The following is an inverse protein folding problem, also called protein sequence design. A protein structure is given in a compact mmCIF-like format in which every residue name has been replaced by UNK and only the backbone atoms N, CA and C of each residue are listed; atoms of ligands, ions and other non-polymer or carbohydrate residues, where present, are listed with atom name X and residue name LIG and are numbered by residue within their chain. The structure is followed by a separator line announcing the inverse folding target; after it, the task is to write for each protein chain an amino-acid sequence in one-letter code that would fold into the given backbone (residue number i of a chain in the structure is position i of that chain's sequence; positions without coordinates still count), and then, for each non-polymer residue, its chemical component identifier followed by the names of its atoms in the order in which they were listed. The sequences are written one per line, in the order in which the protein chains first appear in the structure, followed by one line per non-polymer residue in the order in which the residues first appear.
data_IF_431644659633
#
_entry.id   IF_431644659633
#
_cell.length_a   1.000
_cell.length_b   1.000
_cell.length_c   1.000
_cell.angle_alpha   90.00
_cell.angle_beta   90.00
_cell.angle_gamma   90.00
#
_symmetry.space_group_name_H-M   'P 1'
#
loop_
_entity.id
_entity.type
_entity.pdbx_description
1 polymer ?
#
# COMPACT_ATOMS: atom_id res chain seq x y z
N UNK A 1 -19.26 25.36 -6.07
CA UNK A 1 -20.81 24.98 -5.31
C UNK A 1 -21.12 23.96 -5.38
N UNK A 2 -20.90 22.71 -4.50
CA UNK A 2 -21.22 21.79 -4.04
C UNK A 2 -20.43 20.56 -3.78
N UNK A 3 -20.19 20.38 -2.46
CA UNK A 3 -18.66 20.12 -2.15
C UNK A 3 -19.57 18.43 -1.83
N UNK A 4 -19.27 17.61 -2.38
CA UNK A 4 -19.66 16.56 -2.41
C UNK A 4 -20.00 15.63 -0.97
N UNK A 5 -20.78 15.51 -0.39
CA UNK A 5 -21.07 15.34 0.62
C UNK A 5 -20.65 13.75 1.13
N UNK A 6 -19.48 13.28 1.80
CA UNK A 6 -19.45 12.51 2.16
C UNK A 6 -20.69 12.24 3.14
N UNK A 7 -21.92 11.91 3.19
CA UNK A 7 -22.89 11.29 3.95
C UNK A 7 -22.97 10.01 3.90
N UNK A 8 -22.22 9.25 4.89
CA UNK A 8 -22.18 8.04 5.51
C UNK A 8 -22.08 7.64 6.73
N UNK A 9 -22.63 6.91 7.00
CA UNK A 9 -23.07 7.15 8.77
C UNK A 9 -21.68 6.57 9.20
N UNK A 10 -21.52 7.31 10.64
CA UNK A 10 -20.37 8.11 11.46
C UNK A 10 -20.22 7.19 12.43
N UNK A 11 -20.09 5.65 12.15
CA UNK A 11 -19.34 4.79 13.25
C UNK A 11 -18.30 3.88 12.65
N UNK A 12 -17.26 4.36 13.53
CA UNK A 12 -16.04 3.42 13.44
C UNK A 12 -15.16 3.81 11.96
N UNK A 13 -15.38 4.59 11.06
CA UNK A 13 -14.20 4.87 10.15
C UNK A 13 -14.21 6.46 9.71
N UNK A 14 -14.05 7.28 11.27
CA UNK A 14 -13.98 9.03 10.83
C UNK A 14 -12.98 9.04 10.49
N UNK A 15 -11.58 8.48 11.07
CA UNK A 15 -10.24 9.11 10.71
C UNK A 15 -10.27 8.71 9.10
N UNK A 16 -10.14 7.62 8.48
CA UNK A 16 -9.69 7.01 7.23
C UNK A 16 -10.53 7.46 5.89
N UNK A 17 -11.77 8.07 6.09
CA UNK A 17 -12.62 8.18 4.83
C UNK A 17 -12.06 9.63 4.96
N UNK A 18 -12.42 10.34 6.59
CA UNK A 18 -12.22 11.93 6.37
C UNK A 18 -10.49 12.02 6.02
N UNK A 19 -9.54 11.46 5.78
CA UNK A 19 -8.31 11.42 5.25
C UNK A 19 -8.37 11.60 4.01
N UNK A 20 -8.67 10.21 3.26
CA UNK A 20 -9.11 10.27 2.02
C UNK A 20 -10.01 11.96 1.85
N UNK A 21 -10.98 12.16 2.05
CA UNK A 21 -12.03 13.54 1.51
C UNK A 21 -10.55 14.30 1.45
N UNK A 22 -9.93 14.75 2.74
CA UNK A 22 -8.89 15.92 2.64
C UNK A 22 -8.25 15.64 1.64
N UNK A 23 -7.12 14.55 1.37
CA UNK A 23 -6.43 14.67 0.12
C UNK A 23 -7.25 14.90 -1.36
N UNK A 24 -8.65 14.45 -1.60
CA UNK A 24 -9.35 14.59 -2.73
C UNK A 24 -9.69 15.84 -2.81
N UNK A 25 -9.76 16.38 -1.43
CA UNK A 25 -10.38 18.33 -2.09
C UNK A 25 -8.71 19.23 -1.69
N UNK A 26 -7.80 18.65 -1.30
CA UNK A 26 -6.74 19.44 -1.87
C UNK A 26 -5.99 19.17 -3.12
N UNK A 27 -5.97 17.83 -3.80
CA UNK A 27 -5.78 17.52 -5.30
C UNK A 27 -6.30 18.54 -6.03
N UNK A 28 -7.85 18.83 -5.97
CA UNK A 28 -8.73 19.36 -6.44
C UNK A 28 -8.47 21.32 -6.46
N UNK A 29 -8.18 21.67 -5.50
CA UNK A 29 -7.47 22.88 -5.19
C UNK A 29 -5.78 23.22 -6.15
N UNK A 30 -4.83 22.48 -6.15
CA UNK A 30 -3.70 22.47 -6.78
C UNK A 30 -3.47 22.07 -8.09
N UNK A 31 -3.10 23.08 -9.27
CA UNK A 31 -3.10 23.00 -10.19
C UNK A 31 -1.70 22.27 -10.94
N UNK A 32 -0.44 22.43 -10.22
CA UNK A 32 0.53 22.00 -10.31
C UNK A 32 0.14 20.25 -10.71
N UNK A 33 0.79 19.76 -12.09
CA UNK A 33 0.62 18.46 -12.31
C UNK A 33 0.92 17.17 -11.58
N UNK A 34 2.51 17.61 -10.76
CA UNK A 34 3.64 16.54 -10.25
C UNK A 34 3.10 16.25 -9.32
N UNK A 35 2.38 17.99 -8.33
CA UNK A 35 2.11 17.63 -7.23
C UNK A 35 0.25 16.54 -6.93
N UNK A 36 -0.44 16.73 -8.12
CA UNK A 36 -1.58 15.93 -7.85
C UNK A 36 -1.29 14.32 -8.23
N UNK A 37 -0.17 14.72 -9.25
CA UNK A 37 0.18 12.53 -9.01
C UNK A 37 0.72 12.10 -8.26
N UNK A 38 1.60 12.80 -7.32
CA UNK A 38 1.80 12.45 -5.95
C UNK A 38 1.00 11.99 -5.45
N UNK A 39 -0.45 13.51 -4.79
CA UNK A 39 -1.25 12.74 -4.12
C UNK A 39 -2.61 11.88 -4.63
N UNK A 40 -2.27 11.61 -5.57
CA UNK A 40 -3.66 10.83 -5.88
C UNK A 40 -2.67 9.10 -5.77
N UNK A 41 -1.16 9.17 -6.19
CA UNK A 41 -0.46 8.07 -5.80
C UNK A 41 -0.84 7.90 -3.89
N UNK A 42 -0.35 8.70 -2.92
CA UNK A 42 -0.71 8.78 -1.65
C UNK A 42 -1.72 8.85 -1.65
N UNK A 43 -2.89 8.99 -2.05
CA UNK A 43 -4.74 8.60 -2.25
C UNK A 43 -4.89 6.91 -1.97
N UNK A 44 -4.70 6.39 -3.08
CA UNK A 44 -4.24 5.11 -3.45
C UNK A 44 -3.82 4.31 -2.95
N UNK A 45 -2.58 4.42 -1.98
CA UNK A 45 -1.60 3.41 -1.14
C UNK A 45 -2.79 3.53 0.14
N UNK A 46 -3.07 5.10 0.39
CA UNK A 46 -3.66 4.73 1.65
C UNK A 46 -5.00 4.33 1.43
N UNK A 47 -5.61 4.23 0.47
CA UNK A 47 -7.08 3.50 0.47
C UNK A 47 -6.38 2.45 0.85
N UNK A 48 -5.57 1.22 -0.06
CA UNK A 48 -5.24 0.05 0.06
C UNK A 48 -4.45 -0.06 1.73
N UNK A 49 -4.47 0.60 2.46
CA UNK A 49 -3.73 0.46 3.55
C UNK A 49 -5.07 0.12 4.91
N UNK A 50 -6.11 1.05 4.61
CA UNK A 50 -6.84 1.66 5.03
C UNK A 50 -7.67 0.19 4.90
N UNK A 51 -8.26 -0.46 3.69
CA UNK A 51 -8.44 -1.48 3.72
C UNK A 51 -7.76 -2.68 4.18
N UNK A 52 -6.81 -2.96 4.12
CA UNK A 52 -5.90 -4.28 5.27
C UNK A 52 -6.28 -3.89 6.70
N UNK A 53 -6.25 -2.74 7.39
CA UNK A 53 -6.64 -2.73 8.05
C UNK A 53 -8.17 -2.60 9.12
N UNK A 54 -9.18 -2.46 7.92
CA UNK A 54 -10.24 -3.15 7.93
C UNK A 54 -10.24 -4.65 7.86
N UNK A 55 -9.97 -5.44 7.37
CA UNK A 55 -9.85 -6.83 7.10
C UNK A 55 -8.97 -7.08 8.05
N UNK A 56 -8.07 -7.17 8.51
CA UNK A 56 -7.21 -7.52 9.32
C UNK A 56 -6.86 -6.38 11.17
N UNK A 57 -7.88 -6.13 11.89
CA UNK A 57 -7.67 -5.35 12.78
C UNK A 57 -6.03 -5.58 13.91
N UNK A 58 -5.67 -6.66 14.10
CA UNK A 58 -4.23 -7.02 14.22
C UNK A 58 -3.10 -6.46 13.40
N UNK A 59 -3.49 -5.93 12.82
CA UNK A 59 -1.87 -4.89 11.91
C UNK A 59 -2.41 -3.56 12.29
N UNK A 60 -3.58 -2.94 12.78
CA UNK A 60 -3.88 -1.66 13.28
C UNK A 60 -3.01 -1.48 14.04
N UNK A 61 -2.16 -1.79 15.18
CA UNK A 61 -1.00 -1.17 15.55
C UNK A 61 0.40 -1.14 14.62
N UNK A 62 0.61 -1.82 13.75
CA UNK A 62 1.75 -1.40 12.87
C UNK A 62 1.52 -0.27 12.37
N UNK A 63 0.21 0.14 12.13
CA UNK A 63 -0.01 1.43 11.68
C UNK A 63 -0.12 2.74 12.45
N UNK A 64 0.29 2.39 13.71
CA UNK A 64 -0.02 3.93 14.40
C UNK A 64 1.37 4.99 14.17
N UNK A 65 2.18 4.75 13.51
CA UNK A 65 3.27 5.62 13.32
C UNK A 65 2.88 5.96 11.69
N UNK A 66 2.31 5.28 10.80
CA UNK A 66 1.62 6.21 9.22
C UNK A 66 0.59 7.19 10.24
N UNK A 67 -0.78 6.56 10.73
CA UNK A 67 -1.60 7.87 11.22
C UNK A 67 -1.38 8.77 11.67
N UNK A 68 -0.57 8.52 12.56
CA UNK A 68 0.00 9.63 13.63
C UNK A 68 0.91 10.26 13.34
N UNK A 69 1.71 10.43 11.83
CA UNK A 69 2.86 10.75 11.56
C UNK A 69 2.63 11.45 10.18
N UNK A 70 2.73 10.18 9.61
CA UNK A 70 3.23 10.13 8.09
C UNK A 70 1.98 10.90 7.36
N UNK A 71 0.57 10.29 7.68
CA UNK A 71 -0.36 11.04 6.97
C UNK A 71 -0.80 12.32 6.92
N UNK A 72 -0.77 12.74 8.37
CA UNK A 72 -1.06 14.36 9.01
C UNK A 72 0.40 14.96 8.32
N UNK A 73 1.24 14.69 8.51
CA UNK A 73 2.61 15.21 8.01
C UNK A 73 2.10 15.52 6.03
N UNK A 74 2.06 14.30 5.13
CA UNK A 74 1.19 14.54 4.05
C UNK A 74 -0.03 15.67 3.97
N UNK A 75 -0.87 15.52 4.64
CA UNK A 75 -2.20 17.05 4.62
C UNK A 75 -1.34 18.10 4.88
N UNK A 76 -0.57 18.39 5.37
CA UNK A 76 -0.10 19.50 5.77
C UNK A 76 0.84 20.40 4.94
N UNK A 77 1.73 19.69 4.11
CA UNK A 77 2.17 19.28 3.51
C UNK A 77 1.72 20.39 2.37
N UNK A 78 0.62 19.59 1.46
CA UNK A 78 -0.46 19.70 0.74
C UNK A 78 -0.74 21.17 1.01
N UNK A 79 -1.61 21.49 1.99
CA UNK A 79 -2.08 22.59 2.73
C UNK A 79 -1.07 23.99 2.30
N UNK A 80 -0.11 23.93 3.07
CA UNK A 80 0.82 24.89 2.67
C UNK A 80 1.49 25.15 1.11
N UNK A 81 1.69 23.62 0.31
CA UNK A 81 1.45 23.95 -1.35
C UNK A 81 0.17 24.72 -1.86
N UNK A 82 -0.68 24.19 -1.40
CA UNK A 82 -2.01 25.17 -1.80
C UNK A 82 -2.18 26.39 -1.32
N UNK A 83 -1.85 26.87 0.11
CA UNK A 83 -1.49 27.97 0.17
C UNK A 83 -0.85 29.24 -0.65
N UNK A 84 0.50 28.35 -0.64
CA UNK A 84 1.88 29.08 -1.96
C UNK A 84 1.06 29.23 -3.54
N UNK A 85 0.26 28.34 -3.73
CA UNK A 85 -0.44 28.97 -5.14
C UNK A 85 -1.17 29.61 -5.47
N UNK A 86 -1.92 29.87 -4.24
CA UNK A 86 -3.07 30.77 -4.23
C UNK A 86 -2.97 32.01 -4.00
N UNK A 87 -1.60 32.63 -3.27
CA UNK A 87 -0.89 33.64 -3.31
C UNK A 87 -0.69 34.36 -4.50
N UNK A 88 -0.38 33.60 -5.41
CA UNK A 88 -0.13 33.87 -7.20
C UNK A 88 1.05 34.73 -6.82
N UNK A 89 2.00 34.42 -5.92
CA UNK A 89 3.18 35.67 -5.81
C UNK A 89 4.32 34.08 -6.73
N UNK A 90 4.95 35.09 -7.38
CA UNK A 90 5.97 33.97 -8.01
C UNK A 90 7.59 34.84 -7.17
N UNK A 91 8.41 34.15 -6.96
CA UNK A 91 9.98 34.46 -6.11
C UNK A 91 10.94 33.17 -5.36
N UNK A 92 11.75 33.54 -5.76
CA UNK A 92 13.00 32.35 -5.74
C UNK A 92 12.82 31.64 -4.27
N UNK A 93 12.56 32.55 -3.18
CA UNK A 93 11.68 32.10 -2.09
C UNK A 93 10.63 30.82 -2.02
N UNK A 94 9.64 31.21 -2.49
CA UNK A 94 8.66 30.62 -3.07
C UNK A 94 8.61 29.75 -3.74
N UNK A 95 9.75 29.64 -4.99
CA UNK A 95 9.92 28.36 -6.07
C UNK A 95 10.60 28.00 -5.21
N UNK A 96 11.53 28.12 -4.20
CA UNK A 96 12.45 26.93 -3.52
C UNK A 96 11.67 26.15 -2.24
N UNK A 97 11.07 26.83 -1.66
CA UNK A 97 9.62 26.48 -0.99
C UNK A 97 9.09 25.37 -1.28
N UNK A 98 8.35 25.82 -2.73
CA UNK A 98 7.08 24.80 -3.34
C UNK A 98 8.07 23.16 -3.69
N UNK A 99 9.42 23.78 -4.30
CA UNK A 99 10.24 22.70 -4.93
C UNK A 99 10.83 21.59 -3.82
N UNK A 100 10.95 22.16 -2.26
CA UNK A 100 11.04 21.43 -0.89
C UNK A 100 10.05 20.41 -0.64
N UNK A 101 8.87 20.88 -0.42
CA UNK A 101 7.04 20.49 -0.39
C UNK A 101 7.07 19.32 -1.16
N UNK A 102 7.44 19.52 -2.54
CA UNK A 102 7.34 18.43 -3.85
C UNK A 102 8.47 17.30 -3.63
N UNK A 103 9.61 17.54 -2.92
CA UNK A 103 10.73 16.07 -2.53
C UNK A 103 10.08 15.70 -0.87
N UNK A 104 9.72 15.92 -0.44
CA UNK A 104 8.72 15.60 0.88
C UNK A 104 8.04 14.89 0.63
N UNK A 105 7.04 15.47 -0.26
CA UNK A 105 5.65 14.82 -0.96
C UNK A 105 6.54 12.99 -1.50
N UNK A 106 7.10 12.92 -1.93
CA UNK A 106 7.89 11.92 -3.18
C UNK A 106 8.92 11.39 -1.66
N UNK A 107 9.15 11.49 -0.94
CA UNK A 107 9.67 10.53 0.28
C UNK A 107 8.78 10.21 1.47
N UNK A 108 7.84 11.11 0.81
CA UNK A 108 6.41 10.24 2.01
C UNK A 108 5.86 9.52 1.46
N UNK A 109 5.63 9.90 -0.07
CA UNK A 109 4.74 8.54 -1.06
C UNK A 109 5.65 7.07 -1.10
N UNK A 110 6.85 7.37 -1.31
CA UNK A 110 8.07 6.29 -0.71
C UNK A 110 7.32 5.47 0.81
N UNK A 111 7.56 6.28 1.53
CA UNK A 111 7.45 5.79 2.63
C UNK A 111 6.09 4.84 2.95
N UNK A 112 5.11 5.52 2.32
CA UNK A 112 3.61 4.69 2.31
C UNK A 112 3.86 3.26 1.30
N UNK A 113 4.63 3.71 0.19
CA UNK A 113 4.75 2.22 -0.64
C UNK A 113 5.07 1.29 -0.12
N UNK A 114 6.07 1.52 1.02
CA UNK A 114 7.01 0.95 1.94
C UNK A 114 5.74 0.62 3.16
N UNK A 115 5.02 1.18 3.67
CA UNK A 115 4.46 0.60 4.66
C UNK A 115 3.36 -0.41 4.08
N UNK A 116 3.17 -0.28 2.72
CA UNK A 116 2.00 -0.82 2.10
C UNK A 116 2.60 -2.47 2.15
N UNK A 117 3.51 -2.35 1.40
CA UNK A 117 4.83 -3.73 0.83
C UNK A 117 4.80 -4.69 2.40
N UNK A 118 5.24 -3.58 3.88
CA UNK A 118 5.33 -4.76 4.54
C UNK A 118 4.04 -4.89 5.40
N UNK A 119 3.02 -4.87 4.73
CA UNK A 119 1.63 -5.08 5.20
C UNK A 119 1.40 -6.55 4.30
N UNK A 120 1.86 -6.32 3.56
CA UNK A 120 1.59 -7.50 2.65
C UNK A 120 2.80 -8.46 2.47
N UNK A 121 4.09 -8.16 3.22
CA UNK A 121 4.98 -8.96 3.39
C UNK A 121 4.69 -10.31 4.85
N UNK A 122 4.14 -9.18 5.50
CA UNK A 122 3.71 -10.08 6.88
C UNK A 122 2.49 -11.40 6.08
N UNK A 123 1.83 -11.38 5.43
CA UNK A 123 0.93 -12.13 4.88
C UNK A 123 1.46 -12.98 4.14
N UNK A 124 2.35 -13.03 3.46
CA UNK A 124 3.41 -13.73 2.95
C UNK A 124 3.67 -14.69 3.55
N UNK A 125 4.55 -14.10 4.77
CA UNK A 125 5.64 -15.12 5.24
C UNK A 125 4.16 -16.04 6.60
N UNK A 126 2.93 -15.32 6.95
CA UNK A 126 1.77 -16.14 7.36
C UNK A 126 1.90 -17.41 6.15
N UNK A 127 1.20 -17.07 5.08
CA UNK A 127 0.82 -17.77 4.20
C UNK A 127 2.28 -19.03 3.80
N UNK A 128 3.21 -18.58 4.02
CA UNK A 128 4.27 -19.65 3.98
C UNK A 128 4.34 -20.66 4.89
N UNK A 129 3.96 -19.73 6.22
CA UNK A 129 4.07 -20.66 7.28
C UNK A 129 2.61 -22.02 7.53
N UNK A 130 1.89 -21.02 6.46
CA UNK A 130 0.45 -22.58 6.58
C UNK A 130 1.16 -23.85 5.57
N UNK A 131 1.52 -22.95 4.63
CA UNK A 131 2.14 -23.97 3.59
C UNK A 131 2.79 -25.26 4.00
N UNK A 132 3.75 -25.01 4.95
CA UNK A 132 4.73 -26.02 5.50
C UNK A 132 3.90 -26.40 6.46
N UNK A 133 3.00 -26.05 7.29
CA UNK A 133 2.07 -26.79 8.24
C UNK A 133 1.92 -27.79 7.37
N UNK A 134 0.87 -27.62 6.16
CA UNK A 134 -0.08 -28.09 5.25
C UNK A 134 1.02 -29.13 4.84
N UNK A 135 1.99 -29.23 4.20
CA UNK A 135 2.67 -29.88 3.60
C UNK A 135 3.21 -31.24 4.76
N UNK A 136 3.54 -30.93 5.69
CA UNK A 136 3.96 -31.53 6.91
C UNK A 136 2.74 -32.87 7.18
N UNK A 137 1.66 -31.62 7.58
CA UNK A 137 0.14 -32.83 7.65
C UNK A 137 0.01 -34.12 6.59
N UNK A 138 0.21 -33.24 5.32
CA UNK A 138 0.16 -34.30 4.55
C UNK A 138 0.80 -35.65 4.15
N UNK A 139 2.08 -35.41 4.30
CA UNK A 139 3.19 -35.82 4.67
C UNK A 139 3.07 -37.53 5.59
N UNK A 140 2.53 -36.59 7.39
CA UNK A 140 2.04 -37.30 8.11
C UNK A 140 1.20 -38.07 7.90
N UNK A 141 0.37 -37.86 7.15
CA UNK A 141 -1.29 -38.62 6.73
C UNK A 141 -1.17 -39.54 5.33
N UNK A 142 -0.06 -39.53 4.98
CA UNK A 142 0.61 -40.74 3.49
C UNK A 142 0.09 -39.80 2.51
N UNK A 143 -0.75 -38.81 2.37
CA UNK A 143 -1.09 -37.95 1.13
C UNK A 143 -0.43 -36.74 0.46
N UNK A 144 1.02 -36.40 0.93
CA UNK A 144 2.07 -36.30 0.31
C UNK A 144 2.51 -37.44 -0.31
N UNK A 145 3.12 -37.47 -2.10
CA UNK A 145 3.97 -37.95 -2.40
C UNK A 145 3.72 -39.37 -3.90
N UNK A 146 2.27 -39.11 -4.18
CA UNK A 146 1.45 -40.27 -5.02
C UNK A 146 1.36 -39.61 -5.82
N UNK A 147 1.11 -38.67 -6.46
CA UNK A 147 0.08 -38.02 -7.47
C UNK A 147 0.81 -37.33 -8.51
N UNK A 148 1.65 -36.78 -8.47
CA UNK A 148 2.88 -35.70 -8.83
C UNK A 148 4.04 -35.93 -9.13
N UNK A 149 4.63 -36.98 -9.24
CA UNK A 149 5.11 -37.45 -10.23
C UNK A 149 4.36 -37.85 -11.90
N UNK A 150 4.72 -36.61 -12.73
CA UNK A 150 4.37 -36.48 -13.81
C UNK A 150 5.64 -37.52 -14.30
N UNK A 151 5.16 -38.98 -14.70
CA UNK A 151 5.93 -39.69 -15.69
C UNK A 151 6.73 -38.87 -16.84
N UNK A 152 7.77 -38.52 -16.17
CA UNK A 152 9.06 -38.42 -17.67
C UNK A 152 10.09 -39.77 -17.51
N UNK A 153 9.85 -40.75 -18.42
CA UNK A 153 10.32 -41.20 -19.30
C UNK A 153 11.52 -41.66 -18.81
N UNK A 154 11.09 -42.69 -18.09
CA UNK A 154 12.10 -44.50 -17.92
C UNK A 154 12.47 -44.69 -19.22
N UNK A 155 13.15 -44.14 -20.15
CA UNK A 155 13.56 -44.54 -21.61
C UNK A 155 14.20 -46.12 -21.23
N UNK A 156 13.82 -47.07 -21.56
CA UNK A 156 14.91 -47.97 -21.61
C UNK A 156 15.98 -48.54 -21.34
N UNK A 157 16.60 -49.42 -20.28
CA UNK A 157 17.35 -49.59 -20.18
C UNK A 157 17.17 -51.34 -20.61
N UNK A 158 17.77 -51.71 -21.86
CA UNK A 158 17.50 -52.75 -22.53
C UNK A 158 18.75 -53.59 -21.52
N UNK A 159 18.74 -54.75 -21.10
CA UNK A 159 19.46 -55.74 -20.73
C UNK A 159 19.99 -56.52 -21.84
N UNK A 160 21.09 -56.48 -22.80
CA UNK A 160 21.25 -57.26 -23.44
C UNK A 160 22.06 -58.60 -23.13
N UNK A 161 21.32 -59.13 -22.58
CA UNK A 161 22.13 -60.75 -22.24
C UNK A 161 22.38 -61.14 -23.59
N UNK A 162 23.58 -61.25 -23.45
CA UNK A 162 24.50 -62.20 -24.60
C UNK A 162 25.03 -63.56 -23.68
N UNK A 163 24.30 -64.65 -23.78
CA UNK A 163 24.77 -66.24 -23.70
C UNK A 163 25.96 -66.17 -24.35
#
# INVERSE_FOLDING_TARGET
MGFPMCLLPLDRCRGDRLCLCQLRALDAEIADARVSELTRSIEDTCAKIFRIAQEKPEKTAQLKTFMGYYLPTALKLLRNYATLEKQGISGENIDAAKKSIIRSLETLENAFRVQLDKLFSADALDAETDEDVLDTMLRRDGLAGRDFDTGEGAAGADPKHTA
#
